data_IF_282898421539
#
_entry.id   IF_282898421539
#
_cell.length_a   1.000
_cell.length_b   1.000
_cell.length_c   1.000
_cell.angle_alpha   90.00
_cell.angle_beta   90.00
_cell.angle_gamma   90.00
#
_symmetry.space_group_name_H-M   'P 1'
#
loop_
_entity.id
_entity.type
_entity.pdbx_description
1 polymer ?
#
# COMPACT_ATOMS: atom_id res chain seq x y z
N UNK A 1 -18.43 5.84 1.07
CA UNK A 1 -18.53 6.10 2.71
C UNK A 1 -16.98 6.62 2.49
N UNK A 2 -16.33 7.80 2.74
CA UNK A 2 -14.90 8.14 2.35
C UNK A 2 -14.36 7.86 3.90
N UNK A 3 -13.38 7.76 3.84
CA UNK A 3 -12.03 7.24 4.78
C UNK A 3 -11.77 8.43 5.60
N UNK A 4 -12.13 9.38 6.88
CA UNK A 4 -11.84 10.39 7.40
C UNK A 4 -10.39 10.23 8.31
N UNK A 5 -9.32 10.71 7.45
CA UNK A 5 -7.80 10.54 8.06
C UNK A 5 -7.68 10.96 9.34
N UNK A 6 -8.53 12.13 9.69
CA UNK A 6 -8.57 13.03 11.33
C UNK A 6 -8.75 12.35 12.12
N UNK A 7 -9.51 10.78 11.76
CA UNK A 7 -10.32 9.66 12.76
C UNK A 7 -10.04 8.38 12.55
N UNK A 8 -8.75 8.20 12.65
CA UNK A 8 -8.19 6.78 12.44
C UNK A 8 -7.66 6.22 13.81
N UNK A 9 -8.28 5.11 13.89
CA UNK A 9 -7.84 4.12 14.97
C UNK A 9 -6.97 2.91 14.22
N UNK A 10 -5.91 2.79 15.54
CA UNK A 10 -5.03 1.61 15.27
C UNK A 10 -6.46 -0.27 14.75
N UNK A 11 -5.96 -0.60 14.23
CA UNK A 11 -6.27 -2.20 13.82
C UNK A 11 -5.66 -2.84 15.08
N UNK A 12 -6.57 -3.86 15.48
CA UNK A 12 -6.24 -4.43 16.71
C UNK A 12 -5.50 -5.43 16.17
N UNK A 13 -5.41 -6.16 15.03
CA UNK A 13 -4.46 -7.29 14.49
C UNK A 13 -3.98 -7.38 13.62
N UNK A 14 -2.62 -6.88 13.09
CA UNK A 14 -1.27 -6.81 12.27
C UNK A 14 -1.45 -7.65 11.30
N UNK A 15 -2.20 -8.08 11.05
CA UNK A 15 -2.28 -9.23 9.96
C UNK A 15 -2.88 -8.97 8.49
N UNK A 16 -3.46 -7.71 8.77
CA UNK A 16 -4.34 -6.73 7.60
C UNK A 16 -2.97 -6.33 6.89
N UNK A 17 -1.86 -5.53 7.24
CA UNK A 17 -1.29 -5.15 6.44
C UNK A 17 0.29 -6.02 6.22
N UNK A 18 0.85 -6.13 5.16
CA UNK A 18 2.43 -6.28 4.85
C UNK A 18 3.31 -5.64 5.27
N UNK A 19 4.80 -5.68 5.04
CA UNK A 19 6.45 -5.39 5.00
C UNK A 19 6.03 -3.85 5.92
N UNK A 20 5.28 -4.55 7.50
CA UNK A 20 5.19 -3.36 8.34
C UNK A 20 4.55 -2.21 8.12
N UNK A 21 3.72 -2.19 7.15
CA UNK A 21 2.83 -1.25 6.83
C UNK A 21 1.71 -0.70 7.99
N UNK A 22 1.64 0.61 8.63
CA UNK A 22 0.69 1.07 9.66
C UNK A 22 -0.73 0.75 9.19
N UNK A 23 -1.84 -0.29 9.99
CA UNK A 23 -3.20 -0.51 9.71
C UNK A 23 -4.09 0.58 10.05
N UNK A 24 -4.71 1.44 9.48
CA UNK A 24 -6.09 2.20 9.98
C UNK A 24 -7.19 1.55 10.08
N UNK A 25 -8.10 2.35 10.87
CA UNK A 25 -9.67 1.60 10.78
C UNK A 25 -10.46 2.82 10.71
N UNK A 26 -11.70 2.70 10.49
CA UNK A 26 -12.87 3.72 10.40
C UNK A 26 -13.34 3.76 12.14
N UNK A 27 -13.79 2.58 12.45
CA UNK A 27 -14.24 2.47 13.92
C UNK A 27 -13.15 1.26 14.62
N UNK A 28 -13.05 2.15 16.04
CA UNK A 28 -12.46 1.22 16.79
C UNK A 28 -13.51 -0.46 16.87
N UNK A 29 -14.41 -0.39 17.49
CA UNK A 29 -14.90 -1.62 17.69
C UNK A 29 -15.65 -2.49 16.60
N UNK A 30 -16.59 -1.95 15.81
CA UNK A 30 -16.80 -2.44 14.52
C UNK A 30 -16.29 -1.72 13.18
N UNK A 31 -14.98 -1.69 12.78
CA UNK A 31 -14.42 -1.57 11.47
C UNK A 31 -15.25 -1.94 10.18
N UNK A 32 -15.72 -0.67 9.29
CA UNK A 32 -16.73 -0.84 8.19
C UNK A 32 -15.53 -0.87 7.42
N UNK A 33 -14.23 -0.07 7.27
CA UNK A 33 -13.15 0.35 6.15
C UNK A 33 -11.79 0.22 6.96
N UNK A 34 -11.11 -0.50 6.15
CA UNK A 34 -9.96 -0.34 7.06
C UNK A 34 -8.37 -0.31 5.44
N UNK A 35 -7.23 0.49 6.07
CA UNK A 35 -6.72 0.90 5.01
C UNK A 35 -5.33 0.43 5.70
N UNK A 36 -4.27 0.23 4.53
CA UNK A 36 -3.02 0.29 5.11
C UNK A 36 -1.97 1.50 4.90
N UNK A 37 -1.65 2.02 5.05
CA UNK A 37 -0.39 3.13 5.12
C UNK A 37 0.89 2.74 4.77
N UNK A 38 1.25 2.60 3.41
CA UNK A 38 2.36 1.24 2.86
C UNK A 38 3.97 2.40 3.24
N UNK A 39 4.85 1.87 3.89
CA UNK A 39 5.98 2.39 4.42
C UNK A 39 7.06 2.18 2.48
N UNK A 40 7.68 3.61 2.27
CA UNK A 40 8.64 3.97 1.07
C UNK A 40 8.76 2.10 0.63
N UNK A 41 8.54 2.60 -0.95
CA UNK A 41 8.78 1.70 -1.69
C UNK A 41 7.94 -0.04 -1.83
N UNK A 42 6.95 0.08 -1.14
CA UNK A 42 5.56 -0.69 -0.93
C UNK A 42 4.37 -0.06 -1.49
N UNK A 43 3.73 -0.92 -2.10
CA UNK A 43 2.19 -0.81 -2.85
C UNK A 43 1.34 -1.94 -2.73
N UNK A 44 0.35 -1.60 -2.86
CA UNK A 44 -1.12 -2.63 -3.13
C UNK A 44 -2.24 -2.30 -1.69
N UNK A 45 -2.91 -3.09 -1.86
CA UNK A 45 -4.11 -2.48 -0.64
C UNK A 45 -3.77 -3.10 0.62
N UNK A 46 -2.79 -4.07 0.44
CA UNK A 46 -2.38 -4.32 2.19
C UNK A 46 -0.79 -4.43 1.91
N UNK A 47 -0.06 -3.47 0.85
CA UNK A 47 1.57 -3.08 1.19
C UNK A 47 2.17 -4.61 0.45
N UNK A 48 1.68 -5.69 -0.20
CA UNK A 48 2.05 -6.54 -0.47
C UNK A 48 2.96 -6.69 -1.15
N UNK A 49 3.33 -5.77 -2.34
CA UNK A 49 4.00 -5.31 -3.56
C UNK A 49 5.28 -4.73 -2.83
N UNK A 50 6.19 -4.61 -3.41
CA UNK A 50 7.67 -3.92 -3.26
C UNK A 50 7.74 -3.49 -4.59
N UNK A 51 7.90 -1.97 -4.75
CA UNK A 51 8.85 -1.03 -5.78
C UNK A 51 9.64 -1.24 -5.75
N UNK A 52 10.42 -2.74 -6.15
CA UNK A 52 11.83 -2.61 -6.25
C UNK A 52 12.43 -1.50 -7.23
N UNK A 53 13.28 -0.38 -6.39
CA UNK A 53 13.75 0.62 -6.89
C UNK A 53 14.35 0.42 -8.42
N UNK A 54 13.13 0.88 -9.61
CA UNK A 54 13.83 1.09 -10.85
C UNK A 54 14.46 2.72 -10.89
N UNK A 55 15.78 2.63 -10.02
CA UNK A 55 16.15 3.62 -9.75
C UNK A 55 16.87 3.84 -10.92
N UNK A 56 15.92 5.68 -11.08
CA UNK A 56 15.84 6.97 -11.98
C UNK A 56 17.16 6.32 -13.50
N UNK A 57 16.38 5.31 -14.00
CA UNK A 57 16.51 5.25 -15.84
C UNK A 57 15.55 5.58 -16.75
N UNK A 58 15.23 6.31 -17.22
CA UNK A 58 14.33 6.49 -17.96
C UNK A 58 14.31 5.35 -18.71
N UNK A 59 15.14 4.99 -19.12
CA UNK A 59 15.96 3.33 -20.03
C UNK A 59 14.78 2.20 -19.59
N UNK A 60 15.01 2.35 -18.23
CA UNK A 60 14.45 0.65 -17.53
C UNK A 60 13.10 1.17 -17.86
N UNK A 61 11.98 2.00 -17.63
CA UNK A 61 10.53 2.18 -17.75
C UNK A 61 10.16 1.80 -19.46
N UNK A 62 10.95 2.43 -20.38
CA UNK A 62 10.67 2.30 -21.70
C UNK A 62 10.88 0.90 -21.95
N UNK A 63 11.88 0.26 -21.64
CA UNK A 63 12.05 -1.22 -22.10
C UNK A 63 11.39 -2.08 -21.06
N UNK A 64 10.50 -1.99 -20.60
CA UNK A 64 9.13 -2.96 -19.88
C UNK A 64 8.27 -2.48 -20.79
N UNK A 65 7.75 -1.54 -21.14
CA UNK A 65 7.05 -1.39 -22.32
C UNK A 65 7.19 -1.99 -23.61
N UNK A 66 8.52 -2.10 -24.18
CA UNK A 66 8.24 -2.59 -25.31
C UNK A 66 8.70 -3.93 -25.05
N UNK A 67 9.31 -5.08 -24.06
CA UNK A 67 9.26 -6.34 -24.02
C UNK A 67 7.42 -6.67 -23.84
N UNK A 68 6.64 -5.95 -23.64
CA UNK A 68 4.95 -6.43 -24.04
C UNK A 68 4.61 -6.89 -25.68
N UNK A 69 5.38 -6.43 -26.24
CA UNK A 69 5.60 -5.57 -27.53
C UNK A 69 6.16 -7.39 -28.95
N UNK A 70 6.53 -8.34 -27.93
CA UNK A 70 6.97 -9.68 -28.60
C UNK A 70 6.29 -10.84 -27.75
#
# INVERSE_FOLDING_TARGET
MKFKHDRNFECKLKKYCANEAQCVQDHPTCPSTRICICPECFFGNECQFYAKALGSTLDKILNYEFKQLK
#
